data_IF_424991968595
#
_entry.id   IF_424991968595
#
_cell.length_a   1.000
_cell.length_b   1.000
_cell.length_c   1.000
_cell.angle_alpha   90.00
_cell.angle_beta   90.00
_cell.angle_gamma   90.00
#
_symmetry.space_group_name_H-M   'P 1'
#
loop_
_entity.id
_entity.type
_entity.pdbx_description
1 polymer ?
#
# COMPACT_ATOMS: atom_id res chain seq x y z
N UNK A 1 23.92 -31.90 6.12
CA UNK A 1 23.29 -31.29 7.23
C UNK A 1 24.15 -31.03 7.94
N UNK A 2 24.30 -29.83 8.55
CA UNK A 2 25.56 -29.09 9.14
C UNK A 2 25.79 -28.93 10.52
N UNK A 3 24.86 -29.83 11.72
CA UNK A 3 24.68 -29.94 12.84
C UNK A 3 24.46 -28.74 13.35
N UNK A 4 24.20 -27.64 12.96
CA UNK A 4 23.67 -26.13 13.49
C UNK A 4 22.46 -25.76 13.95
N UNK A 5 22.05 -25.59 14.85
CA UNK A 5 20.82 -24.67 15.70
C UNK A 5 20.40 -23.70 14.61
N UNK A 6 18.91 -23.98 14.45
CA UNK A 6 17.86 -23.24 13.79
C UNK A 6 18.49 -21.80 14.40
N UNK A 7 18.69 -20.93 12.90
CA UNK A 7 19.21 -18.97 12.99
C UNK A 7 17.46 -18.11 13.25
N UNK A 8 17.50 -18.21 14.34
CA UNK A 8 16.11 -17.87 14.37
C UNK A 8 15.75 -15.88 14.12
N UNK A 9 16.88 -15.59 14.22
CA UNK A 9 16.85 -14.15 13.42
C UNK A 9 16.98 -13.94 12.18
N UNK A 10 17.64 -15.32 11.03
CA UNK A 10 17.15 -15.06 9.79
C UNK A 10 16.11 -16.04 9.69
N UNK A 11 15.23 -16.77 10.25
CA UNK A 11 13.76 -17.48 10.10
C UNK A 11 13.02 -15.90 10.41
N UNK A 12 13.02 -15.12 11.64
CA UNK A 12 12.10 -13.60 12.04
C UNK A 12 12.37 -12.73 10.51
N UNK A 13 13.53 -12.17 9.97
CA UNK A 13 13.61 -11.93 8.64
C UNK A 13 13.02 -12.09 7.35
N UNK A 14 13.03 -13.88 7.51
CA UNK A 14 12.34 -14.06 6.03
C UNK A 14 11.34 -13.96 6.18
N UNK A 15 10.06 -13.79 7.19
CA UNK A 15 8.75 -13.99 7.13
C UNK A 15 8.53 -12.61 7.35
N UNK A 16 9.36 -11.61 8.01
CA UNK A 16 9.12 -10.22 7.74
C UNK A 16 9.39 -10.05 5.82
N UNK A 17 10.10 -10.28 5.17
CA UNK A 17 10.36 -10.09 4.06
C UNK A 17 9.40 -10.63 3.05
N UNK A 18 8.60 -12.07 3.52
CA UNK A 18 7.64 -12.45 3.36
C UNK A 18 6.50 -11.40 3.27
N UNK A 19 5.81 -10.89 4.70
CA UNK A 19 4.82 -10.16 4.38
C UNK A 19 4.59 -8.52 3.86
N UNK A 20 6.15 -8.13 4.21
CA UNK A 20 6.47 -6.62 4.37
C UNK A 20 7.73 -6.43 3.37
N UNK A 21 7.95 -7.30 1.79
CA UNK A 21 8.69 -7.14 1.43
C UNK A 21 9.35 -5.36 0.86
N UNK A 22 8.77 -4.50 1.23
CA UNK A 22 8.78 -3.20 0.64
C UNK A 22 9.68 -2.92 2.08
N UNK A 23 10.09 -3.75 3.51
CA UNK A 23 11.04 -2.89 4.20
C UNK A 23 11.93 -3.24 3.80
N UNK A 24 12.71 -4.34 3.04
CA UNK A 24 14.06 -4.45 2.59
C UNK A 24 14.71 -3.70 1.85
N UNK A 25 16.11 -3.06 1.73
CA UNK A 25 16.82 -2.41 0.71
C UNK A 25 18.09 -3.60 0.80
N UNK A 26 18.26 -3.76 -0.69
CA UNK A 26 19.63 -4.46 -0.53
C UNK A 26 20.18 -5.77 0.22
N UNK A 27 18.44 -6.67 0.52
CA UNK A 27 18.40 -7.68 1.38
C UNK A 27 18.12 -7.37 2.79
N UNK A 28 18.77 -6.30 2.89
CA UNK A 28 18.75 -5.57 4.55
C UNK A 28 17.16 -4.96 5.40
N UNK A 29 17.00 -5.10 6.65
CA UNK A 29 16.02 -4.61 6.98
C UNK A 29 16.21 -2.59 7.02
N UNK A 30 15.22 -2.11 6.55
CA UNK A 30 15.39 -0.68 6.10
C UNK A 30 14.74 -0.11 7.56
N UNK A 31 15.14 0.21 8.85
CA UNK A 31 14.38 0.67 10.02
C UNK A 31 13.93 2.00 9.64
N UNK A 32 14.36 3.03 8.54
CA UNK A 32 13.36 3.87 8.40
C UNK A 32 12.24 4.11 7.26
N UNK A 33 11.89 2.73 6.70
CA UNK A 33 11.05 2.23 5.93
C UNK A 33 10.24 1.42 7.19
N UNK A 34 10.68 0.40 8.03
CA UNK A 34 9.80 0.39 9.42
C UNK A 34 8.90 1.26 9.84
N UNK A 35 9.72 2.11 10.24
CA UNK A 35 9.01 3.51 10.67
C UNK A 35 8.04 4.08 10.32
N UNK A 36 8.15 4.63 9.10
CA UNK A 36 7.05 4.76 8.30
C UNK A 36 6.31 4.35 7.94
N UNK A 37 6.25 3.00 7.86
CA UNK A 37 5.01 1.92 7.98
C UNK A 37 4.12 1.51 9.11
N UNK A 38 4.70 1.91 10.29
CA UNK A 38 3.98 1.37 11.34
C UNK A 38 4.06 2.78 12.53
N UNK A 39 4.53 3.70 12.30
CA UNK A 39 4.69 4.81 12.94
C UNK A 39 3.93 6.37 12.20
N UNK A 40 3.46 6.98 13.21
CA UNK A 40 2.59 7.93 12.49
C UNK A 40 3.87 9.88 12.70
N UNK A 41 4.58 9.25 13.15
CA UNK A 41 5.90 9.75 12.99
C UNK A 41 7.15 10.05 12.21
N UNK A 42 6.30 10.19 10.64
CA UNK A 42 7.16 10.26 9.63
C UNK A 42 8.10 11.40 9.38
N UNK A 43 9.34 11.23 9.68
CA UNK A 43 10.19 12.20 9.52
C UNK A 43 11.11 11.53 8.38
N UNK A 44 11.22 11.97 6.75
CA UNK A 44 12.19 11.37 6.04
C UNK A 44 13.26 12.42 5.55
N UNK A 45 13.56 13.65 6.87
CA UNK A 45 14.67 14.05 6.64
C UNK A 45 15.99 13.51 6.28
N UNK A 46 16.73 12.42 7.18
CA UNK A 46 18.09 11.67 7.13
C UNK A 46 17.64 10.59 6.07
N UNK A 47 17.10 10.47 5.60
CA UNK A 47 17.48 9.22 4.05
C UNK A 47 18.44 9.61 3.08
N UNK A 48 19.39 8.62 3.05
CA UNK A 48 20.76 9.23 2.60
C UNK A 48 20.61 8.35 1.00
N UNK A 49 19.35 7.63 0.67
CA UNK A 49 18.98 7.27 -0.90
C UNK A 49 18.00 7.38 -0.88
N UNK A 50 16.69 8.28 -0.87
CA UNK A 50 15.74 8.29 -1.19
C UNK A 50 15.29 10.07 -1.85
N UNK A 51 14.36 9.77 -2.80
CA UNK A 51 14.00 11.06 -3.42
C UNK A 51 13.11 11.84 -2.70
N UNK A 52 13.70 12.75 -2.08
CA UNK A 52 13.09 13.97 -0.73
C UNK A 52 12.85 14.99 -1.83
N UNK A 53 11.38 15.88 -1.08
CA UNK A 53 10.76 16.67 -1.69
C UNK A 53 9.44 17.32 -0.81
N UNK A 54 9.19 18.42 -1.01
CA UNK A 54 8.80 19.02 0.23
C UNK A 54 7.03 18.50 -0.18
N UNK A 55 6.39 18.32 1.01
CA UNK A 55 5.18 17.86 1.57
C UNK A 55 5.28 15.80 1.24
N UNK A 56 6.27 15.15 1.25
CA UNK A 56 6.54 13.85 0.94
C UNK A 56 5.67 13.29 2.22
N UNK A 57 5.92 13.63 3.13
CA UNK A 57 5.93 13.48 5.03
C UNK A 57 4.36 13.43 5.25
N UNK A 58 3.42 15.02 4.66
CA UNK A 58 2.07 15.00 4.33
C UNK A 58 1.39 14.01 3.60
N UNK A 59 2.36 13.16 2.44
CA UNK A 59 1.09 12.64 1.06
C UNK A 59 1.55 11.10 2.15
N UNK A 60 2.55 10.90 2.22
CA UNK A 60 2.26 9.11 3.48
C UNK A 60 1.43 9.65 4.68
N UNK A 61 1.26 10.90 5.38
CA UNK A 61 -0.05 10.79 6.19
C UNK A 61 -1.44 10.76 5.67
N UNK A 62 -1.39 11.22 4.52
CA UNK A 62 -2.69 10.89 3.95
C UNK A 62 -2.77 9.89 3.44
N UNK A 63 -2.11 9.29 2.81
CA UNK A 63 -2.43 7.47 2.51
C UNK A 63 -2.56 6.59 3.54
N UNK A 64 -2.33 7.07 4.57
CA UNK A 64 -2.61 5.96 5.99
C UNK A 64 -3.84 6.57 6.82
N UNK A 65 -4.24 7.62 6.47
CA UNK A 65 -6.03 7.90 6.88
C UNK A 65 -6.90 6.75 6.45
N UNK A 66 -7.35 5.84 6.97
CA UNK A 66 -8.36 5.03 6.76
C UNK A 66 -10.11 6.39 5.97
N UNK A 67 -11.16 5.34 4.93
CA UNK A 67 -11.66 6.22 4.62
C UNK A 67 -12.83 6.07 5.42
N UNK A 68 -13.53 6.65 5.34
CA UNK A 68 -15.52 6.09 6.12
C UNK A 68 -16.20 6.18 4.78
N UNK A 69 -16.07 6.73 3.52
CA UNK A 69 -16.18 6.81 2.43
C UNK A 69 -17.12 5.15 2.07
N UNK A 70 -18.24 5.56 1.13
CA UNK A 70 -18.75 4.14 0.52
C UNK A 70 -19.20 4.34 -1.00
N UNK A 71 -19.57 3.56 -1.30
CA UNK A 71 -20.09 3.53 -2.57
C UNK A 71 -21.57 3.47 -3.06
N UNK A 72 -21.96 4.50 -3.78
CA UNK A 72 -23.36 4.69 -3.94
C UNK A 72 -23.79 3.78 -5.78
N UNK A 73 -24.69 2.63 -5.37
CA UNK A 73 -24.87 2.42 -7.06
C UNK A 73 -25.70 3.34 -7.63
N UNK A 74 -26.23 3.45 -9.04
CA UNK A 74 -26.90 4.59 -9.44
C UNK A 74 -27.39 3.26 -11.07
N UNK A 75 -28.61 2.59 -10.94
CA UNK A 75 -29.11 1.38 -11.97
C UNK A 75 -29.53 2.54 -12.97
N UNK A 76 -30.39 3.69 -12.62
CA UNK A 76 -30.80 4.61 -13.64
C UNK A 76 -29.95 5.21 -14.38
N UNK A 77 -28.56 5.79 -14.18
CA UNK A 77 -27.81 5.88 -14.90
C UNK A 77 -26.44 4.80 -15.52
N UNK A 78 -26.93 3.48 -14.82
CA UNK A 78 -26.08 2.20 -15.50
C UNK A 78 -26.53 1.60 -16.68
N UNK A 79 -25.74 1.48 -17.39
CA UNK A 79 -25.84 0.61 -18.71
C UNK A 79 -25.77 -0.73 -18.69
N UNK A 80 -26.99 -1.63 -18.60
CA UNK A 80 -26.63 -3.12 -18.37
C UNK A 80 -26.79 -3.34 -16.99
N UNK A 81 -27.18 -2.92 -15.95
CA UNK A 81 -26.54 -2.59 -14.48
C UNK A 81 -26.33 -4.27 -13.90
N UNK A 82 -27.26 -5.19 -14.46
CA UNK A 82 -27.51 -6.36 -13.66
C UNK A 82 -26.34 -7.41 -13.86
N UNK A 83 -25.95 -7.11 -15.38
CA UNK A 83 -25.35 -8.27 -16.31
C UNK A 83 -23.82 -7.82 -16.52
N UNK A 84 -23.86 -6.12 -16.71
CA UNK A 84 -21.95 -5.18 -16.89
C UNK A 84 -20.99 -6.19 -15.73
N UNK A 85 -19.82 -6.00 -16.55
CA UNK A 85 -18.49 -6.54 -15.07
C UNK A 85 -17.66 -5.29 -15.47
N UNK A 86 -18.52 -3.97 -16.33
CA UNK A 86 -17.59 -3.00 -16.27
C UNK A 86 -18.03 -1.46 -14.95
N UNK A 87 -17.17 -1.11 -14.23
CA UNK A 87 -17.59 0.07 -13.46
C UNK A 87 -17.17 0.92 -13.70
N UNK A 88 -17.91 2.20 -13.49
CA UNK A 88 -17.47 3.54 -13.77
C UNK A 88 -18.16 4.30 -12.12
N UNK A 89 -16.88 4.45 -11.48
CA UNK A 89 -16.78 5.79 -10.63
C UNK A 89 -16.72 7.00 -10.43
N UNK A 90 -17.66 8.03 -9.78
CA UNK A 90 -17.47 9.54 -10.10
C UNK A 90 -16.91 9.58 -8.64
N UNK A 91 -15.92 10.28 -8.62
CA UNK A 91 -15.29 10.70 -7.17
C UNK A 91 -13.70 11.30 -7.11
N UNK A 92 -13.22 11.91 -5.98
CA UNK A 92 -12.29 11.90 -6.03
C UNK A 92 -11.30 10.84 -5.67
N UNK A 93 -9.92 10.81 -6.40
CA UNK A 93 -9.74 9.04 -6.63
C UNK A 93 -8.68 8.45 -6.03
N UNK A 94 -7.99 9.19 -4.55
CA UNK A 94 -7.59 8.71 -3.71
C UNK A 94 -8.99 7.92 -3.26
N UNK A 95 -9.54 9.01 -2.47
CA UNK A 95 -10.44 8.42 -1.71
C UNK A 95 -11.52 6.94 -2.58
N UNK A 96 -11.63 7.02 -3.77
CA UNK A 96 -12.57 5.75 -4.57
C UNK A 96 -11.50 5.15 -4.53
N UNK A 97 -9.82 4.99 -4.58
CA UNK A 97 -8.86 4.08 -4.53
C UNK A 97 -8.90 3.32 -3.29
N UNK A 98 -9.19 4.19 -1.86
CA UNK A 98 -9.12 3.85 -0.56
C UNK A 98 -10.66 2.74 -0.34
N UNK A 99 -11.53 2.82 -1.02
CA UNK A 99 -13.04 2.36 -0.87
C UNK A 99 -12.58 0.95 -1.49
N UNK A 100 -12.03 0.98 -3.06
CA UNK A 100 -11.37 -0.21 -3.51
C UNK A 100 -10.87 -1.02 -3.11
N UNK A 101 -9.75 -0.86 -2.33
CA UNK A 101 -8.72 -1.69 -1.90
C UNK A 101 -9.19 -2.90 -1.32
N UNK A 102 -9.78 -2.93 -0.23
CA UNK A 102 -10.37 -4.38 0.32
C UNK A 102 -11.03 -5.04 -0.56
N UNK A 103 -11.46 -4.81 -1.70
CA UNK A 103 -12.37 -5.63 -2.43
C UNK A 103 -11.64 -6.18 -4.03
N UNK A 104 -10.33 -5.28 -4.03
CA UNK A 104 -9.76 -5.36 -5.70
C UNK A 104 -7.90 -5.64 -4.91
N UNK A 105 -7.35 -5.56 -3.74
CA UNK A 105 -6.51 -5.92 -3.23
C UNK A 105 -5.54 -6.73 -3.91
N UNK A 106 -4.64 -6.59 -4.81
CA UNK A 106 -3.82 -7.88 -5.45
C UNK A 106 -4.87 -8.47 -6.63
N UNK A 107 -5.59 -7.74 -7.20
CA UNK A 107 -6.33 -8.19 -8.50
C UNK A 107 -6.64 -7.49 -9.22
N UNK A 108 -5.52 -6.12 -9.57
CA UNK A 108 -5.60 -5.17 -10.71
C UNK A 108 -4.54 -6.02 -11.52
N UNK A 109 -4.63 -6.68 -12.93
CA UNK A 109 -3.69 -6.88 -13.76
C UNK A 109 -2.91 -5.68 -14.62
N UNK A 110 -3.52 -4.50 -14.92
CA UNK A 110 -2.72 -3.40 -15.43
C UNK A 110 -3.46 -2.41 -15.21
N UNK A 111 -2.82 -0.50 -15.19
CA UNK A 111 -3.38 0.13 -14.62
C UNK A 111 -2.53 1.30 -15.54
N UNK A 112 -3.41 2.11 -16.22
CA UNK A 112 -3.27 3.10 -16.95
C UNK A 112 -3.68 4.66 -16.61
N UNK A 113 -3.10 5.83 -16.61
CA UNK A 113 -2.76 6.70 -15.98
C UNK A 113 -2.52 7.85 -17.02
N UNK A 114 -2.90 8.86 -17.34
CA UNK A 114 -2.79 9.76 -18.17
C UNK A 114 -2.05 10.96 -17.18
#
# INVERSE_FOLDING_TARGET
MNGESLNIEQDNLAKLKEQFPNLFTEGKLDWERLKATFSDDINFANERYVLNWAGKSDAFKILQVPTTATLKPMPEESINFDTTENIFIEGENLEVLKVLQKSYYNRIKCIEID
#
